data_IF_749783194892
#
_entry.id   IF_749783194892
#
_cell.length_a   1.000
_cell.length_b   1.000
_cell.length_c   1.000
_cell.angle_alpha   90.00
_cell.angle_beta   90.00
_cell.angle_gamma   90.00
#
_symmetry.space_group_name_H-M   'P 1'
#
loop_
_entity.id
_entity.type
_entity.pdbx_description
1 polymer ?
#
# COMPACT_ATOMS: atom_id res chain seq x y z
N UNK A 1 -16.97 32.51 21.35
CA UNK A 1 -15.41 32.54 21.20
C UNK A 1 -14.72 31.43 21.27
N UNK A 2 -14.16 30.16 20.18
CA UNK A 2 -12.70 29.13 20.94
C UNK A 2 -12.20 29.84 21.55
N UNK A 3 -12.05 29.20 22.85
CA UNK A 3 -10.61 28.91 23.63
C UNK A 3 -9.64 29.54 23.07
N UNK A 4 -8.92 31.04 23.40
CA UNK A 4 -7.25 30.89 22.70
C UNK A 4 -6.77 29.72 23.16
N UNK A 5 -5.84 28.70 22.78
CA UNK A 5 -5.74 27.79 23.26
C UNK A 5 -3.70 28.26 23.20
N UNK A 6 -3.18 28.70 24.01
CA UNK A 6 -1.54 28.67 24.75
C UNK A 6 -0.20 27.85 24.08
N UNK A 7 -0.79 25.99 23.14
CA UNK A 7 -0.29 25.58 22.62
C UNK A 7 -0.03 25.92 21.27
N UNK A 8 1.15 26.06 20.70
CA UNK A 8 1.46 26.17 19.74
C UNK A 8 1.25 24.75 18.82
N UNK A 9 1.27 24.65 17.52
CA UNK A 9 1.21 23.41 16.61
C UNK A 9 2.68 23.01 16.86
N UNK A 10 3.00 21.96 17.34
CA UNK A 10 4.23 21.00 17.63
C UNK A 10 4.09 19.59 17.30
N UNK A 11 4.96 18.13 17.30
CA UNK A 11 5.29 17.10 17.28
C UNK A 11 4.24 16.84 18.76
N UNK A 12 4.34 17.51 20.23
CA UNK A 12 3.57 17.38 21.24
C UNK A 12 2.41 17.46 21.34
N UNK A 13 1.77 18.78 20.47
CA UNK A 13 0.77 19.04 20.48
C UNK A 13 -0.42 19.34 19.00
N UNK A 14 -0.10 18.51 17.81
CA UNK A 14 -0.72 17.68 16.71
C UNK A 14 -1.89 16.92 17.13
N UNK A 15 -3.19 17.42 16.82
CA UNK A 15 -4.33 16.29 17.15
C UNK A 15 -3.99 15.08 16.03
N UNK A 16 -3.27 15.11 15.25
CA UNK A 16 -2.97 13.87 14.24
C UNK A 16 -1.75 13.42 14.93
N UNK A 17 -1.56 12.16 15.25
CA UNK A 17 -0.48 11.19 15.46
C UNK A 17 0.78 11.17 14.08
N UNK A 18 -0.05 11.14 13.34
CA UNK A 18 1.32 11.18 11.49
C UNK A 18 1.82 12.48 12.09
N UNK A 19 1.69 13.66 12.68
CA UNK A 19 2.30 15.09 13.08
C UNK A 19 2.80 15.33 14.28
N UNK A 20 2.03 14.38 14.88
CA UNK A 20 3.01 14.34 16.35
C UNK A 20 3.52 13.07 16.44
N UNK A 21 3.26 12.46 16.91
CA UNK A 21 4.22 10.77 17.57
C UNK A 21 4.86 10.24 16.36
N UNK A 22 4.37 10.44 15.50
CA UNK A 22 4.67 9.74 14.12
C UNK A 22 5.55 10.78 12.63
N UNK A 23 5.75 11.82 13.54
CA UNK A 23 5.99 12.63 12.77
C UNK A 23 7.46 12.61 11.75
N UNK A 24 7.82 11.86 12.18
CA UNK A 24 9.67 11.61 12.14
C UNK A 24 9.70 10.18 11.29
N UNK A 25 8.70 9.00 11.23
CA UNK A 25 8.22 8.37 10.21
C UNK A 25 7.65 8.52 9.32
N UNK A 26 6.84 9.45 9.05
CA UNK A 26 6.28 9.71 8.00
C UNK A 26 6.86 10.95 7.11
N UNK A 27 8.24 11.37 7.37
CA UNK A 27 8.81 12.91 6.86
C UNK A 27 8.99 12.68 5.31
N UNK A 28 8.92 11.67 4.65
CA UNK A 28 9.42 11.23 3.30
C UNK A 28 7.93 11.64 2.80
N UNK A 29 6.74 11.30 3.09
CA UNK A 29 5.29 11.79 2.80
C UNK A 29 4.84 13.18 3.04
N UNK A 30 6.06 14.28 3.77
CA UNK A 30 5.14 15.29 4.14
C UNK A 30 5.73 16.59 2.40
N UNK A 31 6.68 15.76 1.89
CA UNK A 31 7.25 16.71 0.19
C UNK A 31 5.68 16.12 -0.62
N UNK A 32 5.27 14.96 -0.48
CA UNK A 32 4.43 14.33 -1.29
C UNK A 32 2.74 14.92 -1.27
N UNK A 33 2.53 14.46 0.21
CA UNK A 33 0.84 15.04 0.97
C UNK A 33 0.64 16.43 1.42
N UNK A 34 1.70 17.07 1.62
CA UNK A 34 1.16 18.38 2.39
C UNK A 34 0.92 19.51 1.63
N UNK A 35 0.29 20.13 2.03
CA UNK A 35 -0.67 21.75 1.56
C UNK A 35 0.82 22.21 0.83
N UNK A 36 1.53 22.54 1.34
CA UNK A 36 2.84 22.55 0.47
C UNK A 36 3.32 21.39 -0.96
N UNK A 37 3.21 20.60 -0.89
CA UNK A 37 3.13 19.68 -1.73
C UNK A 37 2.54 19.97 -2.97
N UNK A 38 1.24 19.77 -2.62
CA UNK A 38 -0.18 20.15 -3.44
C UNK A 38 0.18 21.44 -3.63
N UNK A 39 0.41 22.71 -3.54
CA UNK A 39 0.98 23.90 -3.85
C UNK A 39 1.74 24.13 -5.18
N UNK A 40 2.84 23.39 -4.70
CA UNK A 40 4.12 23.09 -5.63
C UNK A 40 3.65 22.44 -7.07
N UNK A 41 2.61 20.91 -6.84
CA UNK A 41 2.16 20.51 -7.73
C UNK A 41 1.25 20.78 -9.16
N UNK A 42 0.44 22.14 -7.81
CA UNK A 42 -0.59 23.08 -8.91
C UNK A 42 0.32 23.73 -9.72
N UNK A 43 1.47 24.29 -9.44
CA UNK A 43 2.24 25.63 -10.37
C UNK A 43 2.55 24.78 -10.97
N UNK A 44 3.20 23.66 -10.37
CA UNK A 44 3.94 22.61 -12.04
C UNK A 44 2.87 22.19 -12.93
N UNK A 45 1.44 22.18 -12.90
CA UNK A 45 0.88 21.89 -13.56
C UNK A 45 0.12 22.84 -14.83
N UNK A 46 -0.03 24.11 -14.04
CA UNK A 46 -0.25 25.62 -14.53
C UNK A 46 1.07 25.58 -15.48
N UNK A 47 2.74 25.36 -14.84
CA UNK A 47 3.74 25.80 -15.55
C UNK A 47 3.69 24.66 -17.04
N UNK A 48 3.78 23.93 -16.98
CA UNK A 48 3.45 22.78 -18.28
C UNK A 48 2.54 23.56 -19.02
N UNK A 49 1.27 24.04 -18.56
CA UNK A 49 -0.14 24.30 -19.27
C UNK A 49 0.30 25.19 -19.97
N UNK A 50 1.30 26.52 -19.76
CA UNK A 50 1.61 27.75 -19.92
C UNK A 50 2.82 27.15 -21.07
N UNK A 51 3.77 26.21 -21.25
CA UNK A 51 4.38 26.16 -22.14
C UNK A 51 4.26 25.40 -22.86
N UNK A 52 2.79 24.53 -22.91
CA UNK A 52 1.87 23.97 -24.11
C UNK A 52 1.55 25.03 -24.93
N UNK A 53 1.08 25.56 -24.33
CA UNK A 53 0.16 27.31 -25.04
C UNK A 53 1.03 27.74 -26.03
N UNK A 54 2.02 28.35 -25.17
CA UNK A 54 3.45 29.22 -26.32
C UNK A 54 3.96 28.42 -27.01
N UNK A 55 3.98 27.33 -27.14
CA UNK A 55 4.01 26.32 -29.01
C UNK A 55 3.17 26.18 -30.31
N UNK A 56 1.90 26.39 -29.15
CA UNK A 56 1.01 26.42 -30.40
C UNK A 56 0.09 27.49 -31.49
N UNK A 57 1.05 29.11 -31.64
CA UNK A 57 1.32 29.62 -32.50
C UNK A 57 -0.11 30.73 -32.31
N UNK A 58 -0.36 30.71 -31.17
CA UNK A 58 -1.60 31.85 -30.88
C UNK A 58 -1.15 33.44 -30.96
N UNK A 59 -1.62 33.90 -32.04
CA UNK A 59 -0.68 35.43 -32.06
C UNK A 59 -0.52 36.33 -30.76
N UNK A 60 -1.43 36.27 -29.89
CA UNK A 60 -1.19 37.24 -28.98
C UNK A 60 -0.39 36.59 -27.43
N UNK A 61 0.04 34.88 -27.98
CA UNK A 61 1.24 34.35 -26.63
C UNK A 61 2.51 34.28 -27.47
N UNK A 62 3.61 35.37 -28.06
CA UNK A 62 4.91 34.89 -28.72
C UNK A 62 5.49 33.15 -27.98
N UNK A 63 6.28 33.09 -28.98
CA UNK A 63 6.61 32.08 -28.78
C UNK A 63 7.81 32.23 -27.44
N UNK A 64 7.85 31.43 -26.29
CA UNK A 64 8.84 31.68 -25.17
C UNK A 64 10.45 31.61 -25.88
N UNK A 65 10.84 32.46 -25.06
CA UNK A 65 12.52 32.30 -25.40
C UNK A 65 13.15 30.85 -24.15
N UNK A 66 14.22 30.55 -24.82
CA UNK A 66 14.72 29.31 -23.70
C UNK A 66 15.13 29.96 -22.62
N UNK A 67 15.36 31.01 -22.20
CA UNK A 67 15.91 31.71 -21.03
C UNK A 67 14.38 31.88 -20.30
N UNK A 68 13.49 32.31 -20.62
CA UNK A 68 11.52 32.77 -20.39
C UNK A 68 10.93 31.24 -20.23
N UNK A 69 11.84 29.63 -20.61
CA UNK A 69 11.12 28.39 -20.65
C UNK A 69 12.22 27.79 -19.11
N UNK A 70 13.09 28.19 -19.47
CA UNK A 70 13.69 27.80 -18.13
C UNK A 70 13.30 28.98 -16.76
N UNK A 71 13.42 29.89 -16.92
CA UNK A 71 12.73 30.67 -15.62
C UNK A 71 11.48 30.13 -15.12
N UNK A 72 10.11 29.36 -16.43
CA UNK A 72 8.82 29.50 -15.96
C UNK A 72 9.30 28.27 -14.76
N UNK A 73 9.91 27.21 -15.60
CA UNK A 73 10.42 25.67 -14.77
C UNK A 73 10.74 25.69 -13.71
N UNK A 74 11.56 26.71 -13.31
CA UNK A 74 12.43 27.40 -11.96
C UNK A 74 11.20 27.62 -11.07
N UNK A 75 9.98 28.32 -11.45
CA UNK A 75 8.99 28.30 -10.46
C UNK A 75 8.40 27.23 -9.44
N UNK A 76 8.27 26.16 -10.47
CA UNK A 76 7.87 24.84 -9.84
C UNK A 76 8.71 23.95 -8.84
N UNK A 77 10.40 24.07 -10.05
CA UNK A 77 11.22 23.16 -9.42
C UNK A 77 12.11 23.92 -8.19
N UNK A 78 12.22 25.37 -7.78
CA UNK A 78 12.66 25.79 -6.75
C UNK A 78 11.59 26.72 -5.87
N UNK A 79 10.48 25.66 -5.78
CA UNK A 79 9.23 26.22 -5.01
C UNK A 79 9.35 26.09 -3.73
N UNK A 80 9.45 26.91 -2.81
CA UNK A 80 10.10 27.33 -1.69
C UNK A 80 8.76 27.58 -0.40
N UNK A 81 8.96 27.52 0.61
CA UNK A 81 7.92 27.22 1.75
C UNK A 81 7.32 29.17 1.82
N UNK A 82 8.41 29.89 1.38
CA UNK A 82 8.16 30.97 1.74
C UNK A 82 7.11 31.28 0.21
N UNK A 83 7.39 30.66 -0.81
CA UNK A 83 6.33 30.93 -1.96
C UNK A 83 4.98 30.24 -1.38
N UNK A 84 4.90 29.22 -0.70
CA UNK A 84 3.78 28.64 -0.16
C UNK A 84 3.09 29.38 0.78
N UNK A 85 3.89 30.18 1.72
CA UNK A 85 3.05 31.53 2.30
C UNK A 85 2.51 32.29 2.06
N UNK A 86 3.15 32.40 0.64
CA UNK A 86 2.82 33.54 -0.06
C UNK A 86 1.75 33.63 -0.58
N UNK A 87 1.18 32.42 -1.43
CA UNK A 87 0.12 32.03 -1.86
C UNK A 87 -1.05 32.10 -1.20
N UNK A 88 -0.53 30.73 0.27
CA UNK A 88 -1.53 31.30 1.42
C UNK A 88 -2.01 32.46 2.01
N UNK A 89 -1.12 33.21 1.92
CA UNK A 89 -1.44 34.96 1.86
C UNK A 89 -2.30 35.48 0.60
N UNK A 90 -2.36 35.90 -0.40
CA UNK A 90 -3.26 35.82 -1.53
C UNK A 90 -4.33 34.95 -1.29
N UNK A 91 -5.12 33.11 -1.08
CA UNK A 91 -5.97 32.81 -0.37
C UNK A 91 -6.36 33.45 0.71
N UNK A 92 -5.98 33.63 1.67
CA UNK A 92 -6.96 34.10 2.55
C UNK A 92 -7.48 35.28 2.58
N UNK A 93 -7.14 36.40 1.41
CA UNK A 93 -8.07 37.38 1.02
C UNK A 93 -8.71 37.26 -0.28
N UNK A 94 -8.79 36.22 -1.01
CA UNK A 94 -9.89 36.03 -2.04
C UNK A 94 -11.14 34.90 -1.64
N UNK A 95 -10.46 34.17 -0.84
CA UNK A 95 -10.60 32.91 -0.34
C UNK A 95 -11.34 31.46 -1.51
N UNK A 96 -10.03 31.48 -2.20
CA UNK A 96 -10.03 30.54 -3.51
C UNK A 96 -8.11 30.26 -3.59
N UNK A 97 -8.20 29.05 -3.48
CA UNK A 97 -6.87 28.50 -3.35
C UNK A 97 -6.18 28.39 -5.09
N UNK A 98 -6.72 27.66 -5.79
CA UNK A 98 -6.09 27.49 -7.30
C UNK A 98 -5.92 28.97 -7.42
N UNK A 99 -7.16 29.68 -7.77
CA UNK A 99 -6.75 31.33 -7.97
C UNK A 99 -5.72 31.77 -7.22
N UNK A 100 -5.21 31.48 -5.93
CA UNK A 100 -3.91 32.19 -5.28
C UNK A 100 -2.88 31.65 -6.52
N UNK A 101 -2.47 30.56 -6.56
CA UNK A 101 -1.74 30.12 -7.60
C UNK A 101 -1.50 30.49 -8.64
N UNK A 102 -2.59 30.64 -9.30
CA UNK A 102 -2.83 31.55 -10.61
C UNK A 102 -1.88 33.41 -10.61
N UNK A 103 -2.42 33.82 -9.39
CA UNK A 103 -1.72 35.32 -8.99
C UNK A 103 -0.58 35.22 -8.93
N UNK A 104 0.06 34.38 -8.31
CA UNK A 104 1.57 34.37 -7.27
C UNK A 104 2.02 34.24 -8.98
N UNK A 105 1.56 32.89 -9.80
CA UNK A 105 2.63 32.59 -10.79
C UNK A 105 2.53 34.05 -11.58
N UNK A 106 1.10 34.73 -11.85
CA UNK A 106 1.38 35.95 -13.30
C UNK A 106 2.10 37.49 -12.11
N UNK A 107 2.28 37.23 -11.23
CA UNK A 107 3.21 38.19 -10.19
C UNK A 107 5.01 37.57 -10.16
N UNK A 108 4.64 36.91 -10.49
CA UNK A 108 6.61 36.22 -11.09
C UNK A 108 6.68 35.97 -12.43
N UNK A 109 5.83 36.17 -13.15
CA UNK A 109 5.77 36.19 -14.71
C UNK A 109 6.27 37.63 -15.00
N UNK A 110 5.54 38.51 -14.09
CA UNK A 110 5.58 40.13 -14.56
C UNK A 110 6.58 40.66 -14.34
N UNK A 111 7.59 40.00 -13.50
CA UNK A 111 8.97 40.47 -13.31
C UNK A 111 9.73 40.34 -14.12
N UNK A 112 9.31 39.20 -15.37
CA UNK A 112 10.20 38.66 -16.01
C UNK A 112 9.43 39.50 -17.55
N UNK A 113 10.67 40.04 -17.98
CA UNK A 113 10.14 41.02 -19.63
C UNK A 113 9.58 40.27 -20.75
N UNK A 114 10.09 38.76 -20.69
CA UNK A 114 9.79 37.84 -21.37
C UNK A 114 8.76 37.27 -21.06
N UNK A 115 7.63 37.31 -19.87
CA UNK A 115 7.02 36.46 -19.49
C UNK A 115 5.80 37.60 -19.73
N UNK A 116 6.14 38.54 -19.66
CA UNK A 116 5.06 39.32 -19.30
C UNK A 116 3.67 39.91 -20.32
N UNK A 117 4.08 39.35 -21.18
CA UNK A 117 2.92 39.33 -22.04
C UNK A 117 2.02 37.87 -21.98
N UNK A 118 3.08 36.81 -21.69
CA UNK A 118 2.37 35.50 -21.14
C UNK A 118 1.61 35.40 -20.13
N UNK A 119 1.60 36.49 -19.26
CA UNK A 119 0.90 36.38 -17.86
C UNK A 119 -0.95 36.04 -17.82
N UNK A 120 -1.34 36.62 -18.87
CA UNK A 120 -2.68 36.54 -19.37
C UNK A 120 -3.02 34.61 -19.58
N UNK A 121 -2.41 34.46 -20.11
CA UNK A 121 -2.22 32.58 -20.41
C UNK A 121 -2.38 31.97 -19.39
N UNK A 122 -1.77 32.12 -17.88
CA UNK A 122 -1.44 31.63 -16.99
C UNK A 122 -3.41 30.95 -16.60
N UNK A 123 -3.67 29.76 -16.59
CA UNK A 123 -4.70 29.10 -16.31
C UNK A 123 -5.86 29.13 -17.55
N UNK A 124 -5.30 29.56 -18.87
CA UNK A 124 -5.81 30.13 -19.71
C UNK A 124 -7.00 28.74 -19.87
N UNK A 125 -8.41 29.08 -19.89
CA UNK A 125 -9.29 28.15 -20.61
C UNK A 125 -9.28 27.11 -19.40
N UNK A 126 -8.77 26.93 -18.32
CA UNK A 126 -8.82 25.86 -17.03
C UNK A 126 -9.82 26.43 -16.52
N UNK A 127 -10.63 25.29 -15.70
CA UNK A 127 -10.92 25.34 -14.26
C UNK A 127 -10.30 24.60 -13.25
N UNK A 128 -10.12 25.08 -12.09
CA UNK A 128 -9.80 24.38 -11.43
C UNK A 128 -9.39 23.19 -10.89
N UNK A 129 -10.32 22.44 -11.55
CA UNK A 129 -10.09 21.15 -11.28
C UNK A 129 -9.16 20.49 -12.57
N UNK A 130 -8.71 20.99 -13.49
CA UNK A 130 -8.00 20.89 -14.62
C UNK A 130 -6.63 20.74 -13.90
N UNK A 131 -6.40 21.70 -12.81
CA UNK A 131 -4.93 21.76 -12.26
C UNK A 131 -5.07 20.59 -11.02
N UNK A 132 -6.37 20.54 -10.39
CA UNK A 132 -6.46 19.90 -8.90
C UNK A 132 -6.26 18.34 -9.61
N UNK A 133 -6.71 17.62 -10.38
CA UNK A 133 -6.80 16.46 -11.05
C UNK A 133 -5.51 16.13 -10.94
N UNK A 134 -4.62 16.90 -12.10
CA UNK A 134 -3.28 16.58 -12.57
C UNK A 134 -2.27 16.72 -11.04
N UNK A 135 -2.59 17.50 -10.16
CA UNK A 135 -1.98 17.50 -9.14
C UNK A 135 -1.73 16.43 -8.20
N UNK A 136 -3.31 15.92 -7.82
CA UNK A 136 -3.42 14.41 -6.97
C UNK A 136 -2.71 13.69 -7.68
N UNK A 137 -2.92 13.47 -9.20
CA UNK A 137 -2.49 12.23 -9.82
C UNK A 137 -0.84 12.41 -9.39
N UNK A 138 0.01 13.19 -9.52
CA UNK A 138 1.39 13.42 -9.26
C UNK A 138 1.85 13.03 -7.93
N UNK A 139 1.06 13.47 -7.08
CA UNK A 139 0.89 12.95 -5.38
C UNK A 139 0.72 12.15 -5.40
N UNK A 140 -0.43 11.02 -5.83
CA UNK A 140 -0.53 9.81 -5.72
C UNK A 140 0.51 8.74 -6.52
N UNK A 141 0.77 9.27 -7.88
CA UNK A 141 2.29 8.75 -8.10
C UNK A 141 3.67 8.54 -7.14
N UNK A 142 3.81 9.93 -6.49
CA UNK A 142 4.95 9.83 -5.58
C UNK A 142 4.87 9.03 -4.50
N UNK A 143 3.28 9.34 -4.16
CA UNK A 143 3.20 8.32 -3.09
C UNK A 143 3.31 6.82 -3.34
N UNK A 144 2.53 6.39 -4.37
CA UNK A 144 2.54 5.05 -4.74
C UNK A 144 4.12 4.50 -4.76
N UNK A 145 4.97 5.46 -5.28
CA UNK A 145 6.29 5.02 -5.50
C UNK A 145 6.98 4.85 -3.90
N UNK A 146 6.78 5.63 -2.94
CA UNK A 146 7.03 5.15 -1.40
C UNK A 146 6.33 3.85 -1.00
N UNK A 147 5.12 3.81 -0.82
CA UNK A 147 4.69 3.02 -0.74
C UNK A 147 4.94 1.07 -1.57
N UNK A 148 5.23 1.24 -2.63
CA UNK A 148 5.28 0.41 -3.62
C UNK A 148 7.14 -0.44 -3.36
N UNK A 149 7.74 0.69 -2.75
CA UNK A 149 9.32 0.58 -2.16
C UNK A 149 9.67 -0.13 -0.83
N UNK A 150 8.41 0.45 -0.10
CA UNK A 150 8.50 -0.89 1.52
C UNK A 150 7.94 -1.97 0.88
N UNK A 151 6.93 -2.29 0.66
CA UNK A 151 6.53 -3.55 -0.28
C UNK A 151 6.95 -4.61 -0.71
N UNK A 152 7.96 -3.90 -1.39
CA UNK A 152 9.96 -4.28 -2.25
C UNK A 152 10.41 -5.04 -0.65
N UNK A 153 10.57 -4.28 -0.03
CA UNK A 153 11.14 -4.49 1.06
C UNK A 153 10.69 -6.10 2.05
N UNK A 154 9.58 -5.16 2.34
CA UNK A 154 8.73 -6.68 2.95
C UNK A 154 8.96 -8.08 2.39
N UNK A 155 8.71 -8.07 1.16
CA UNK A 155 8.47 -9.19 0.29
C UNK A 155 10.02 -9.60 0.21
N UNK A 156 11.06 -9.04 0.01
CA UNK A 156 12.48 -9.20 -0.23
C UNK A 156 12.40 -10.06 1.48
N UNK A 157 12.06 -9.57 2.78
CA UNK A 157 12.20 -10.39 3.84
C UNK A 157 12.04 -11.53 4.13
N UNK A 158 10.36 -11.74 3.21
CA UNK A 158 9.17 -13.31 3.37
C UNK A 158 9.97 -13.92 2.83
N UNK A 159 10.32 -13.39 1.35
CA UNK A 159 11.54 -14.51 0.59
C UNK A 159 12.60 -14.96 1.04
N UNK A 160 13.56 -14.07 1.65
CA UNK A 160 14.77 -14.63 2.57
C UNK A 160 14.38 -15.59 3.56
N UNK A 161 13.24 -15.29 4.69
CA UNK A 161 12.67 -16.35 5.52
C UNK A 161 12.07 -17.67 4.63
N UNK A 162 11.58 -17.14 3.59
CA UNK A 162 10.94 -18.48 2.92
C UNK A 162 12.49 -19.59 3.01
N UNK A 163 12.93 -19.00 1.61
CA UNK A 163 14.18 -19.91 1.53
C UNK A 163 15.11 -20.49 2.80
N UNK A 164 15.61 -19.43 3.86
CA UNK A 164 15.98 -19.80 4.92
C UNK A 164 15.54 -21.20 5.52
N UNK A 165 14.40 -21.08 5.77
CA UNK A 165 13.48 -21.91 6.60
C UNK A 165 12.63 -23.46 5.50
N UNK A 166 12.80 -23.12 4.22
CA UNK A 166 12.14 -23.97 3.42
C UNK A 166 11.97 -25.94 3.39
N UNK A 167 12.95 -26.05 4.50
CA UNK A 167 12.60 -27.47 4.67
C UNK A 167 12.29 -27.70 6.07
N UNK A 168 12.00 -26.68 7.38
CA UNK A 168 12.08 -26.69 8.49
C UNK A 168 10.41 -27.25 8.75
N UNK A 169 10.19 -28.30 9.27
CA UNK A 169 8.65 -29.26 9.15
C UNK A 169 8.02 -27.90 10.48
N UNK A 170 6.58 -27.67 9.98
CA UNK A 170 6.07 -27.44 11.53
C UNK A 170 4.44 -27.75 11.28
N UNK A 171 4.29 -27.93 12.79
CA UNK A 171 2.50 -28.40 12.71
C UNK A 171 1.22 -27.36 11.99
N UNK A 172 0.71 -27.54 11.00
CA UNK A 172 -0.14 -26.71 10.63
C UNK A 172 -1.13 -26.87 11.36
N UNK A 173 -2.16 -25.92 11.43
CA UNK A 173 -3.27 -25.52 12.57
C UNK A 173 -4.36 -24.95 12.00
N UNK A 174 -5.54 -25.82 12.07
CA UNK A 174 -6.53 -25.48 11.17
C UNK A 174 -7.50 -25.10 12.19
N UNK A 175 -8.63 -24.22 12.63
CA UNK A 175 -9.41 -24.02 13.62
C UNK A 175 -8.96 -24.07 14.78
N UNK A 176 -7.14 -23.80 14.90
CA UNK A 176 -6.44 -23.80 16.23
C UNK A 176 -6.61 -25.22 16.65
N UNK A 177 -6.64 -26.41 15.98
CA UNK A 177 -5.84 -27.69 15.83
C UNK A 177 -4.67 -27.87 15.41
N UNK A 178 -4.19 -29.00 15.76
CA UNK A 178 -3.46 -29.49 15.33
C UNK A 178 -3.91 -30.68 13.90
N UNK A 179 -2.96 -29.83 12.93
CA UNK A 179 -3.63 -30.62 11.84
C UNK A 179 -2.72 -30.99 10.36
N UNK A 180 -2.62 -31.61 9.41
CA UNK A 180 -1.56 -31.59 8.66
C UNK A 180 -0.50 -30.71 8.43
N UNK A 181 1.04 -31.29 8.79
CA UNK A 181 2.12 -30.35 9.06
C UNK A 181 2.24 -29.90 7.49
N UNK A 182 3.03 -28.94 7.61
CA UNK A 182 3.99 -27.88 6.60
C UNK A 182 5.48 -27.31 7.19
N UNK A 183 6.08 -26.39 6.28
CA UNK A 183 7.32 -25.66 6.85
C UNK A 183 6.88 -24.43 6.79
N UNK A 184 7.95 -23.95 7.58
CA UNK A 184 8.05 -22.61 8.06
C UNK A 184 8.13 -21.74 7.07
N UNK A 185 9.33 -22.15 5.99
CA UNK A 185 9.31 -21.80 4.96
C UNK A 185 7.90 -21.44 3.74
N UNK A 186 7.12 -23.07 3.51
CA UNK A 186 5.99 -22.53 3.08
C UNK A 186 5.31 -21.11 3.63
N UNK A 187 5.24 -21.08 4.33
CA UNK A 187 4.11 -20.72 5.73
C UNK A 187 4.21 -18.97 4.72
N UNK A 188 5.60 -18.30 5.30
CA UNK A 188 6.45 -17.43 4.56
C UNK A 188 6.28 -16.60 3.22
N UNK A 189 6.51 -18.16 2.24
CA UNK A 189 6.41 -17.52 1.07
C UNK A 189 4.66 -17.45 0.25
N UNK A 190 3.73 -18.34 0.95
CA UNK A 190 2.53 -17.76 1.02
C UNK A 190 2.08 -16.10 0.80
N UNK A 191 2.74 -15.48 1.98
CA UNK A 191 2.84 -14.34 2.19
C UNK A 191 3.60 -13.72 1.22
N UNK A 192 4.84 -13.81 0.81
CA UNK A 192 5.49 -13.10 -0.40
C UNK A 192 4.93 -13.19 -1.50
N UNK A 193 3.66 -14.63 -2.07
CA UNK A 193 3.29 -14.37 -3.51
C UNK A 193 2.54 -13.69 -3.47
N UNK A 194 1.64 -13.40 -2.18
CA UNK A 194 0.61 -12.66 -2.42
C UNK A 194 0.61 -11.18 -2.22
N UNK A 195 2.02 -10.94 -1.98
CA UNK A 195 1.86 -9.30 -1.43
C UNK A 195 3.24 -8.71 -3.36
N UNK A 196 3.09 -9.89 -3.91
CA UNK A 196 3.91 -9.56 -5.66
C UNK A 196 2.66 -9.28 -5.88
N UNK A 197 1.92 -10.19 -5.96
CA UNK A 197 0.19 -10.13 -6.84
C UNK A 197 -0.08 -8.73 -6.45
N UNK A 198 -0.25 -8.51 -5.19
CA UNK A 198 -0.72 -7.00 -4.84
C UNK A 198 0.02 -5.74 -4.93
N UNK A 199 1.32 -5.93 -5.01
CA UNK A 199 2.56 -4.99 -5.58
C UNK A 199 2.22 -5.11 -7.34
N UNK A 200 1.74 -5.94 -8.09
CA UNK A 200 1.53 -5.63 -9.53
C UNK A 200 0.07 -4.97 -9.93
N UNK A 201 -0.49 -5.13 -8.96
CA UNK A 201 -2.18 -4.70 -8.96
C UNK A 201 -2.01 -3.13 -8.46
N UNK A 202 -1.45 -3.01 -7.72
CA UNK A 202 -1.30 -1.74 -7.76
C UNK A 202 -0.77 -0.77 -8.73
N UNK A 203 0.81 -1.25 -9.39
CA UNK A 203 1.50 -0.57 -10.35
C UNK A 203 0.62 -0.98 -11.41
N UNK A 204 -0.31 -1.55 -11.86
CA UNK A 204 -0.94 -1.36 -13.30
C UNK A 204 -1.96 -0.48 -12.94
N UNK A 205 -2.55 -0.12 -12.10
CA UNK A 205 -3.40 0.61 -11.89
C UNK A 205 -3.03 2.49 -12.68
N UNK A 206 -3.56 2.46 -14.04
CA UNK A 206 -3.24 4.17 -14.49
C UNK A 206 -3.60 4.99 -14.47
N UNK A 207 -2.28 6.07 -13.53
CA UNK A 207 -2.90 7.32 -13.28
C UNK A 207 -3.84 7.87 -13.88
N UNK A 208 -4.55 8.51 -14.02
CA UNK A 208 -5.36 9.23 -15.10
C UNK A 208 -5.53 10.53 -14.95
N UNK A 209 -5.66 11.71 -16.32
CA UNK A 209 -6.24 13.04 -15.50
C UNK A 209 -6.48 13.57 -16.80
N UNK A 210 -6.89 14.91 -16.44
CA UNK A 210 -7.71 15.39 -17.43
C UNK A 210 -7.54 17.03 -17.67
N UNK A 211 -7.47 17.59 -18.78
CA UNK A 211 -7.19 18.99 -18.96
C UNK A 211 -8.43 19.63 -20.11
N UNK A 212 -9.46 19.92 -19.39
CA UNK A 212 -10.56 19.47 -20.66
C UNK A 212 -11.39 21.22 -20.51
N UNK A 213 -11.03 21.77 -19.65
CA UNK A 213 -12.34 22.82 -19.39
C UNK A 213 -13.15 22.53 -18.26
N UNK A 214 -14.14 23.30 -17.77
CA UNK A 214 -15.04 23.72 -16.80
C UNK A 214 -15.92 22.12 -16.66
N UNK A 215 -16.77 22.19 -18.12
CA UNK A 215 -17.45 20.61 -17.81
C UNK A 215 -17.23 19.40 -19.10
N UNK A 216 -15.79 19.35 -19.01
CA UNK A 216 -14.76 18.53 -19.82
C UNK A 216 -15.32 18.53 -21.29
N UNK A 217 -15.23 19.67 -22.06
CA UNK A 217 -16.05 19.89 -23.83
C UNK A 217 -15.37 20.89 -24.04
N UNK A 218 -13.90 21.39 -23.81
CA UNK A 218 -13.25 22.38 -24.31
C UNK A 218 -14.16 23.84 -24.73
N UNK A 219 -15.36 24.23 -24.07
CA UNK A 219 -15.96 24.77 -24.73
C UNK A 219 -15.22 26.54 -24.45
N UNK A 220 -13.99 26.89 -23.74
CA UNK A 220 -13.65 28.36 -23.31
C UNK A 220 -12.54 28.03 -24.44
N UNK A 221 -12.04 26.85 -24.42
CA UNK A 221 -10.88 26.81 -25.42
C UNK A 221 -10.90 26.60 -26.90
N UNK A 222 -12.55 26.71 -27.14
CA UNK A 222 -13.08 26.50 -28.63
C UNK A 222 -13.31 27.35 -29.23
N UNK A 223 -14.02 28.29 -28.08
CA UNK A 223 -14.51 29.82 -28.40
C UNK A 223 -13.81 30.53 -27.97
N UNK A 224 -12.13 30.59 -27.75
CA UNK A 224 -11.33 31.61 -27.51
C UNK A 224 -10.57 31.01 -29.13
N UNK A 225 -9.80 29.91 -29.31
CA UNK A 225 -9.45 29.20 -30.44
C UNK A 225 -9.93 28.00 -31.18
N UNK A 226 -10.88 28.52 -32.01
CA UNK A 226 -11.88 27.10 -32.75
C UNK A 226 -10.84 26.16 -33.95
N UNK A 227 -9.55 27.06 -34.38
CA UNK A 227 -8.53 26.45 -34.79
C UNK A 227 -8.16 25.52 -34.56
N UNK A 228 -7.55 25.69 -33.37
CA UNK A 228 -6.61 24.39 -32.66
C UNK A 228 -7.45 23.31 -32.16
N UNK A 229 -7.27 21.93 -32.32
CA UNK A 229 -7.09 20.31 -32.21
C UNK A 229 -6.74 20.59 -30.28
N UNK A 230 -7.57 20.76 -29.98
CA UNK A 230 -7.46 21.01 -27.96
C UNK A 230 -7.19 19.55 -27.46
N UNK A 231 -7.53 18.43 -28.10
CA UNK A 231 -7.36 17.21 -27.18
C UNK A 231 -6.01 16.51 -27.44
N UNK A 232 -5.40 16.90 -28.62
CA UNK A 232 -3.79 16.39 -28.89
C UNK A 232 -2.92 17.42 -27.76
N UNK A 233 -3.65 18.67 -27.73
CA UNK A 233 -2.67 19.31 -27.02
C UNK A 233 -2.81 19.24 -25.31
N UNK A 234 -4.10 18.68 -24.98
CA UNK A 234 -4.33 18.53 -23.02
C UNK A 234 -3.58 16.91 -23.08
N UNK A 235 -4.05 16.01 -24.21
CA UNK A 235 -3.11 14.52 -24.19
C UNK A 235 -1.57 14.90 -23.97
N UNK A 236 -1.39 15.65 -25.10
CA UNK A 236 0.24 15.86 -24.72
C UNK A 236 0.92 16.12 -23.21
N UNK A 237 0.05 17.25 -22.60
CA UNK A 237 0.71 18.07 -21.46
C UNK A 237 0.20 16.83 -20.27
N UNK A 238 -0.96 15.92 -20.15
CA UNK A 238 -1.11 14.91 -19.42
C UNK A 238 0.01 14.05 -19.52
N UNK A 239 0.46 13.60 -21.07
CA UNK A 239 1.78 12.42 -20.83
C UNK A 239 2.80 12.66 -20.24
N UNK A 240 2.56 14.31 -20.56
CA UNK A 240 4.35 15.47 -20.58
C UNK A 240 4.40 15.18 -18.48
N UNK A 241 3.56 15.07 -17.96
CA UNK A 241 3.26 14.94 -16.80
C UNK A 241 3.42 13.21 -16.30
N UNK A 242 3.57 12.05 -17.32
CA UNK A 242 3.89 11.13 -16.58
C UNK A 242 2.28 10.38 -16.30
N UNK A 243 1.29 10.95 -16.93
CA UNK A 243 -0.23 10.45 -16.74
C UNK A 243 -0.84 10.19 -17.73
N UNK A 244 -1.79 9.52 -17.43
CA UNK A 244 -3.11 9.07 -18.66
C UNK A 244 -3.67 9.87 -19.03
N UNK A 245 -3.96 10.59 -20.59
CA UNK A 245 -5.20 11.20 -20.49
C UNK A 245 -6.80 10.18 -20.42
N UNK A 246 -7.14 11.44 -20.34
CA UNK A 246 -8.55 10.54 -19.75
C UNK A 246 -9.88 11.79 -20.99
N UNK A 247 -10.09 11.32 -21.92
CA UNK A 247 -11.31 12.18 -22.84
C UNK A 247 -12.80 12.30 -22.07
N UNK A 248 -12.88 11.07 -21.60
CA UNK A 248 -14.14 11.06 -21.00
C UNK A 248 -14.96 11.66 -19.81
N UNK A 249 -15.22 13.03 -19.33
CA UNK A 249 -15.04 13.36 -18.02
C UNK A 249 -15.76 14.73 -18.19
N UNK A 250 -16.28 15.03 -16.51
CA UNK A 250 -17.31 16.19 -16.33
C UNK A 250 -16.59 17.65 -16.13
N UNK A 251 -16.85 17.90 -15.05
CA UNK A 251 -15.59 19.68 -14.43
C UNK A 251 -14.45 18.00 -13.60
N UNK A 252 -14.83 17.13 -13.16
CA UNK A 252 -13.76 16.26 -12.80
C UNK A 252 -13.22 15.47 -13.38
N UNK A 253 -12.58 14.84 -12.83
CA UNK A 253 -11.58 13.30 -13.62
C UNK A 253 -12.62 12.32 -12.36
N UNK A 254 -13.60 11.44 -13.13
CA UNK A 254 -14.27 10.18 -12.36
C UNK A 254 -13.64 10.02 -10.63
N UNK A 255 -12.32 9.92 -10.93
CA UNK A 255 -11.53 9.29 -9.91
C UNK A 255 -11.84 7.70 -9.81
N UNK A 256 -12.38 6.89 -10.95
CA UNK A 256 -12.37 5.23 -11.11
C UNK A 256 -11.05 4.86 -10.60
N UNK A 257 -9.89 5.57 -11.34
CA UNK A 257 -8.70 5.13 -11.23
C UNK A 257 -8.24 5.51 -9.63
N UNK A 258 -8.06 6.32 -8.92
CA UNK A 258 -7.94 6.48 -7.58
C UNK A 258 -8.66 5.30 -6.86
N UNK A 259 -10.13 4.81 -6.89
CA UNK A 259 -10.51 3.86 -6.11
C UNK A 259 -10.17 2.57 -6.39
N UNK A 260 -9.63 2.34 -7.93
CA UNK A 260 -8.96 1.17 -8.15
C UNK A 260 -7.15 1.17 -7.37
N UNK A 261 -6.82 2.30 -7.18
CA UNK A 261 -5.67 2.04 -6.32
C UNK A 261 -5.72 1.80 -5.41
N UNK A 262 -6.78 2.44 -5.05
CA UNK A 262 -7.05 2.69 -2.75
C UNK A 262 -7.84 1.39 -2.48
N UNK A 263 -8.31 0.42 -3.48
CA UNK A 263 -8.85 -0.80 -3.55
C UNK A 263 -7.54 -1.70 -3.68
N UNK A 264 -6.80 -1.33 -4.50
CA UNK A 264 -5.80 -3.07 -4.39
C UNK A 264 -4.90 -2.89 -3.07
N UNK A 265 -4.52 -1.31 -3.05
CA UNK A 265 -3.82 -0.85 -1.18
C UNK A 265 -4.15 -1.80 -0.29
N UNK A 266 -5.44 -0.95 0.09
CA UNK A 266 -6.56 -1.80 0.90
C UNK A 266 -6.23 -3.52 0.77
N UNK A 267 -6.28 -4.22 0.03
CA UNK A 267 -6.38 -5.31 -0.12
C UNK A 267 -4.87 -6.30 -0.10
N UNK A 268 -4.05 -5.74 -0.60
CA UNK A 268 -2.58 -5.85 -0.03
C UNK A 268 -2.08 -5.25 1.54
N UNK A 269 -3.16 -4.35 1.79
CA UNK A 269 -2.97 -4.36 3.81
C UNK A 269 -3.30 -5.69 4.43
N UNK A 270 -4.44 -6.38 4.07
CA UNK A 270 -5.16 -7.30 3.91
C UNK A 270 -4.37 -8.53 4.28
N UNK A 271 -3.16 -8.47 3.19
CA UNK A 271 -2.56 -10.14 3.34
C UNK A 271 -1.34 -9.53 4.47
N UNK A 272 -1.02 -8.44 4.41
CA UNK A 272 0.37 -8.31 5.99
C UNK A 272 -0.81 -8.03 7.03
N UNK A 273 -1.86 -7.64 7.28
CA UNK A 273 -2.91 -7.57 8.86
C UNK A 273 -3.11 -9.60 9.19
N UNK A 274 -3.09 -10.57 8.34
CA UNK A 274 -3.05 -11.70 8.06
C UNK A 274 -1.61 -12.13 8.49
N UNK A 275 -0.70 -11.65 8.14
CA UNK A 275 0.53 -11.99 8.35
C UNK A 275 0.85 -11.91 9.73
N UNK A 276 0.81 -10.07 10.21
CA UNK A 276 0.93 -9.71 11.57
C UNK A 276 0.22 -10.81 12.72
N UNK A 277 -0.72 -11.26 12.21
CA UNK A 277 -1.78 -11.98 13.03
C UNK A 277 -0.98 -13.47 13.17
N UNK A 278 -0.66 -13.68 12.22
CA UNK A 278 -0.15 -15.46 12.18
C UNK A 278 1.05 -15.39 12.91
N UNK A 279 1.91 -14.32 12.38
CA UNK A 279 3.83 -14.29 13.84
C UNK A 279 3.39 -14.39 14.64
N UNK A 280 2.27 -13.31 15.35
CA UNK A 280 1.97 -13.05 16.76
C UNK A 280 1.44 -14.32 17.28
N UNK A 281 0.47 -15.45 16.61
CA UNK A 281 -0.05 -16.35 16.93
C UNK A 281 0.99 -17.51 16.94
N UNK A 282 2.07 -17.41 15.83
CA UNK A 282 3.10 -18.13 16.41
C UNK A 282 4.46 -17.92 17.16
N UNK A 283 4.51 -16.57 17.49
CA UNK A 283 4.89 -16.29 18.96
C UNK A 283 4.36 -16.66 20.34
N UNK A 284 3.16 -16.96 20.17
CA UNK A 284 2.35 -17.16 21.67
C UNK A 284 2.24 -18.29 21.58
N UNK A 285 2.57 -19.39 20.67
CA UNK A 285 3.09 -20.74 20.46
C UNK A 285 4.20 -21.20 21.13
N UNK A 286 4.91 -20.29 20.90
CA UNK A 286 6.42 -20.19 21.19
C UNK A 286 7.46 -20.85 20.11
N UNK A 287 6.95 -20.84 18.64
CA UNK A 287 7.41 -21.46 17.73
C UNK A 287 8.65 -19.98 16.90
N UNK A 288 8.26 -19.05 16.83
CA UNK A 288 8.89 -17.60 17.10
C UNK A 288 9.19 -17.33 18.08
N UNK A 289 10.48 -16.18 18.18
CA UNK A 289 10.68 -15.21 19.21
C UNK A 289 10.85 -14.25 18.58
N UNK A 290 10.86 -12.48 19.52
CA UNK A 290 11.07 -11.75 19.30
C UNK A 290 12.58 -11.07 20.25
N UNK A 291 13.80 -10.40 19.05
CA UNK A 291 15.06 -10.92 19.77
C UNK A 291 14.71 -9.64 20.34
N UNK A 292 15.32 -9.10 21.62
CA UNK A 292 15.09 -8.97 22.81
C UNK A 292 16.48 -7.62 22.10
N UNK A 293 16.27 -6.66 21.98
CA UNK A 293 16.89 -5.36 21.76
C UNK A 293 17.77 -4.65 23.32
N UNK A 294 18.68 -4.66 23.48
CA UNK A 294 19.55 -3.77 24.42
C UNK A 294 18.82 -2.47 25.03
N UNK A 295 18.95 -2.02 25.79
CA UNK A 295 18.24 -0.99 26.38
C UNK A 295 16.36 -0.69 26.08
N UNK A 296 15.83 -1.45 25.54
CA UNK A 296 14.65 -1.63 25.14
C UNK A 296 13.84 -1.87 26.30
N UNK A 297 12.80 -1.75 27.06
CA UNK A 297 11.88 -2.20 28.34
C UNK A 297 10.69 -3.20 27.60
N UNK A 298 10.82 -4.85 27.45
CA UNK A 298 9.91 -4.92 26.56
C UNK A 298 8.36 -5.32 27.43
N UNK A 299 8.28 -5.18 28.79
CA UNK A 299 6.98 -4.91 29.94
C UNK A 299 7.81 -4.16 30.71
N UNK A 300 6.97 -3.22 31.43
CA UNK A 300 6.80 -2.09 32.46
C UNK A 300 6.85 -3.17 33.85
N UNK A 301 6.07 -4.70 33.74
CA UNK A 301 6.10 -5.19 34.91
C UNK A 301 7.02 -6.58 34.94
N UNK A 302 6.81 -6.96 33.99
CA UNK A 302 7.80 -8.44 33.73
C UNK A 302 8.99 -8.40 32.65
N UNK A 303 10.35 -7.60 33.37
CA UNK A 303 11.59 -7.79 32.60
C UNK A 303 11.98 -8.68 31.65
N UNK A 304 11.40 -10.35 31.56
CA UNK A 304 11.87 -10.89 30.92
C UNK A 304 10.60 -11.01 29.52
N UNK A 305 9.89 -10.36 29.69
CA UNK A 305 8.19 -10.19 28.88
C UNK A 305 9.15 -9.58 27.43
N UNK A 306 9.14 -10.39 26.62
CA UNK A 306 9.35 -9.58 24.76
C UNK A 306 8.01 -9.41 23.96
N UNK A 307 7.35 -8.51 23.93
CA UNK A 307 5.89 -8.38 23.07
C UNK A 307 6.40 -8.21 21.17
N UNK A 308 5.60 -8.59 21.06
CA UNK A 308 5.56 -7.96 19.60
C UNK A 308 4.83 -6.94 19.15
N UNK A 309 5.29 -6.06 19.56
CA UNK A 309 4.65 -4.73 19.51
C UNK A 309 4.71 -4.00 18.21
N UNK A 310 5.77 -4.48 17.35
CA UNK A 310 5.81 -4.26 16.13
C UNK A 310 4.33 -4.92 15.02
N UNK A 311 4.48 -6.31 15.19
CA UNK A 311 3.37 -6.73 14.74
C UNK A 311 2.10 -5.91 14.91
N UNK A 312 2.05 -5.63 16.45
CA UNK A 312 0.51 -4.81 16.55
C UNK A 312 0.71 -3.44 16.54
N UNK A 313 1.62 -3.09 16.06
CA UNK A 313 1.62 -1.68 15.46
C UNK A 313 1.24 -1.57 14.32
N UNK A 314 1.85 -2.46 13.59
CA UNK A 314 1.81 -2.86 11.71
C UNK A 314 -0.22 -3.03 11.84
N UNK A 315 -0.43 -3.87 12.78
CA UNK A 315 -2.10 -4.20 12.26
C UNK A 315 -2.88 -2.90 12.94
N UNK A 316 -2.76 -2.37 14.11
CA UNK A 316 -3.55 -0.97 14.01
C UNK A 316 -2.94 0.14 13.24
N UNK A 317 -1.77 0.28 12.47
CA UNK A 317 -1.80 1.22 11.77
C UNK A 317 -2.38 0.72 10.26
N UNK A 318 -2.35 -0.33 9.43
CA UNK A 318 -3.22 -0.78 8.56
C UNK A 318 -4.79 -1.07 8.54
N UNK A 319 -5.31 -1.12 9.69
CA UNK A 319 -6.28 -1.18 10.07
C UNK A 319 -7.00 0.61 9.75
N UNK A 320 -6.33 1.51 10.54
CA UNK A 320 -7.29 2.77 9.90
C UNK A 320 -6.74 3.41 8.56
N UNK A 321 -5.24 2.64 7.71
CA UNK A 321 -5.11 3.09 6.34
C UNK A 321 -6.49 2.54 5.45
N UNK A 322 -6.99 1.29 5.47
CA UNK A 322 -7.85 0.74 5.02
C UNK A 322 -9.25 1.08 5.23
N UNK A 323 -9.34 1.71 6.49
CA UNK A 323 -10.71 2.21 6.49
C UNK A 323 -10.94 3.45 6.26
N UNK A 324 -9.29 4.22 5.90
CA UNK A 324 -9.57 5.48 4.89
C UNK A 324 -9.41 5.70 3.31
N UNK A 325 -8.70 4.48 3.13
CA UNK A 325 -8.33 3.85 1.61
C UNK A 325 -9.94 3.87 0.98
N UNK A 326 -10.91 2.52 1.81
CA UNK A 326 -12.08 2.20 1.60
C UNK A 326 -13.03 3.34 1.58
N UNK A 327 -13.40 4.36 2.47
CA UNK A 327 -13.55 5.27 2.08
C UNK A 327 -13.86 6.19 0.94
N UNK A 328 -12.29 6.50 0.78
CA UNK A 328 -11.78 7.38 -0.51
C UNK A 328 -12.46 6.75 -1.87
N UNK A 329 -12.22 4.79 -1.81
CA UNK A 329 -12.73 4.67 -3.03
C UNK A 329 -13.97 4.88 -3.23
N UNK A 330 -14.86 4.33 -2.66
CA UNK A 330 -16.48 4.74 -2.27
C UNK A 330 -16.79 6.06 -2.41
N UNK A 331 -16.23 6.90 -1.96
CA UNK A 331 -16.89 8.49 -1.46
C UNK A 331 -16.21 8.95 -3.22
N UNK A 332 -14.83 9.12 -3.92
CA UNK A 332 -14.72 10.08 -4.62
C UNK A 332 -15.17 9.61 -5.85
N UNK A 333 -15.24 8.57 -6.40
CA UNK A 333 -16.17 8.22 -8.11
C UNK A 333 -17.99 8.88 -7.69
N UNK A 334 -18.31 8.99 -7.03
CA UNK A 334 -19.33 9.59 -6.19
C UNK A 334 -19.48 11.67 -6.48
N UNK A 335 -20.46 11.82 -7.21
CA UNK A 335 -20.24 13.50 -7.35
C UNK A 335 -21.87 13.52 -7.97
N UNK A 336 -22.20 14.80 -7.86
CA UNK A 336 -23.67 15.75 -8.02
C UNK A 336 -23.19 16.31 -9.29
N UNK A 337 -24.20 15.53 -10.43
CA UNK A 337 -23.74 16.10 -11.45
C UNK A 337 -22.43 16.57 -12.40
N UNK A 338 -22.03 17.52 -12.63
CA UNK A 338 -20.56 18.01 -13.27
C UNK A 338 -19.67 17.77 -12.23
N UNK A 339 -20.05 18.59 -10.84
CA UNK A 339 -19.42 18.46 -9.66
C UNK A 339 -20.07 18.93 -8.22
N UNK A 340 -19.71 18.59 -7.24
CA UNK A 340 -19.71 19.13 -6.16
C UNK A 340 -18.84 19.00 -5.35
N UNK A 341 -18.57 19.93 -4.25
CA UNK A 341 -17.25 20.20 -3.28
C UNK A 341 -17.12 19.28 -2.63
N UNK A 342 -17.54 17.82 -2.15
CA UNK A 342 -17.33 17.08 -1.52
C UNK A 342 -15.66 16.35 -1.36
N UNK A 343 -15.68 16.30 -3.30
CA UNK A 343 -14.57 15.62 -3.24
C UNK A 343 -13.44 16.24 -2.86
N UNK A 344 -12.97 17.39 -2.55
CA UNK A 344 -12.17 18.08 -1.87
C UNK A 344 -11.77 18.32 -0.35
N UNK A 345 -12.80 18.24 0.33
CA UNK A 345 -12.64 18.04 1.78
C UNK A 345 -12.32 16.03 1.68
N UNK A 346 -12.49 15.50 1.24
CA UNK A 346 -11.95 13.62 1.13
C UNK A 346 -10.35 13.73 0.97
N UNK A 347 -10.28 14.21 -0.72
CA UNK A 347 -9.12 14.17 -1.01
C UNK A 347 -7.78 14.80 -0.46
N UNK A 348 -8.14 16.24 0.75
CA UNK A 348 -6.92 16.22 1.75
C UNK A 348 -6.44 15.15 2.76
N UNK A 349 -7.31 13.85 2.90
CA UNK A 349 -6.88 12.34 3.40
C UNK A 349 -5.82 12.03 2.85
N UNK A 350 -5.48 12.07 1.56
CA UNK A 350 -4.98 10.88 1.23
C UNK A 350 -3.55 10.41 1.40
N UNK A 351 -2.42 11.78 2.10
CA UNK A 351 -1.68 11.63 2.93
C UNK A 351 -2.13 11.30 4.37
N UNK A 352 -2.96 11.17 5.26
CA UNK A 352 -3.29 10.26 6.27
C UNK A 352 -3.54 8.60 5.81
N UNK A 353 -4.52 8.42 4.57
CA UNK A 353 -4.21 7.30 4.36
C UNK A 353 -2.80 6.60 4.18
N UNK A 354 -1.73 7.36 3.22
CA UNK A 354 -0.66 6.86 3.05
C UNK A 354 0.05 6.64 4.44
N UNK A 355 0.04 7.44 4.90
CA UNK A 355 1.19 7.65 6.47
C UNK A 355 0.78 6.71 7.20
N UNK A 356 -0.41 5.87 7.54
CA UNK A 356 -0.96 4.72 7.76
C UNK A 356 -0.19 3.48 6.95
N UNK A 357 -0.42 3.51 5.99
CA UNK A 357 0.27 2.14 5.36
C UNK A 357 1.55 2.36 5.40
N UNK A 358 2.44 3.54 5.29
CA UNK A 358 4.00 3.61 5.50
C UNK A 358 4.29 3.08 7.02
N UNK A 359 3.71 3.37 7.76
CA UNK A 359 3.90 2.97 9.15
C UNK A 359 3.78 1.36 9.31
N UNK A 360 2.73 0.89 9.05
CA UNK A 360 2.15 -0.26 8.96
C UNK A 360 3.69 -1.40 8.46
N UNK A 361 3.59 -0.64 7.26
CA UNK A 361 4.59 -1.48 6.65
C UNK A 361 6.52 -1.70 7.35
N UNK A 362 6.96 -0.34 7.88
CA UNK A 362 7.70 0.34 8.59
C UNK A 362 8.22 -1.20 9.91
N UNK A 363 6.88 -0.78 10.56
CA UNK A 363 6.31 -1.96 11.78
C UNK A 363 6.93 -3.26 11.26
N UNK A 364 5.92 -3.64 10.43
CA UNK A 364 6.24 -5.29 10.07
C UNK A 364 7.58 -5.47 9.56
N UNK A 365 8.59 -4.48 8.74
CA UNK A 365 9.80 -4.79 8.62
C UNK A 365 10.52 -4.66 10.15
N UNK A 366 10.64 -3.74 10.69
CA UNK A 366 11.04 -4.45 12.21
C UNK A 366 10.57 -5.30 12.63
N UNK A 367 9.75 -5.64 12.45
CA UNK A 367 8.78 -7.23 13.95
C UNK A 367 9.63 -8.36 12.61
N UNK A 368 9.73 -8.42 11.44
CA UNK A 368 10.01 -9.77 10.35
C UNK A 368 11.44 -9.22 10.69
N UNK A 369 12.73 -8.33 11.05
CA UNK A 369 14.07 -7.96 11.30
C UNK A 369 14.18 -8.28 12.70
N UNK A 370 13.37 -8.51 13.46
CA UNK A 370 13.25 -9.21 15.40
C UNK A 370 13.25 -10.92 15.19
N UNK A 371 12.61 -11.37 14.20
CA UNK A 371 11.75 -13.03 14.50
C UNK A 371 13.29 -13.84 14.28
N UNK A 372 12.93 -14.90 15.63
CA UNK A 372 13.84 -16.14 15.49
C UNK A 372 12.92 -16.86 15.93
N UNK A 373 13.05 -17.91 14.96
CA UNK A 373 12.20 -19.47 14.83
C UNK A 373 12.85 -20.17 16.06
N UNK A 374 12.24 -21.23 16.61
CA UNK A 374 12.85 -22.09 17.26
C UNK A 374 12.49 -23.82 16.92
N UNK A 375 13.33 -23.94 16.64
CA UNK A 375 13.64 -25.31 15.54
C UNK A 375 12.88 -26.49 16.99
N UNK A 376 13.35 -26.17 18.21
CA UNK A 376 13.00 -26.87 19.25
C UNK A 376 11.79 -27.63 19.76
N UNK A 377 11.06 -26.19 19.57
CA UNK A 377 9.38 -26.37 19.91
C UNK A 377 8.74 -26.79 18.70
N UNK A 378 8.88 -26.22 17.19
CA UNK A 378 8.40 -26.77 16.51
C UNK A 378 8.55 -28.81 16.26
N UNK A 379 9.26 -28.80 16.39
CA UNK A 379 10.26 -30.35 16.59
C UNK A 379 9.59 -31.27 18.15
N UNK A 380 9.10 -30.53 18.96
CA UNK A 380 8.69 -31.01 19.75
C UNK A 380 6.75 -30.92 19.96
N UNK A 381 6.00 -29.75 19.55
CA UNK A 381 5.15 -30.27 18.99
C UNK A 381 4.51 -31.30 17.96
N UNK A 382 5.18 -31.16 16.96
CA UNK A 382 5.53 -32.52 15.78
C UNK A 382 5.10 -33.59 16.29
N UNK A 383 6.50 -34.05 17.34
CA UNK A 383 6.52 -35.06 17.96
C UNK A 383 5.28 -35.65 18.79
N UNK A 384 4.71 -34.81 19.97
CA UNK A 384 3.48 -34.47 20.32
C UNK A 384 2.62 -35.21 19.77
N UNK A 385 2.39 -34.65 18.21
CA UNK A 385 1.07 -34.77 17.41
C UNK A 385 0.89 -35.72 16.39
N UNK A 386 1.51 -37.07 17.23
CA UNK A 386 1.24 -38.85 15.92
C UNK A 386 -0.29 -38.63 15.17
N UNK A 387 -1.48 -37.97 15.73
CA UNK A 387 -2.68 -38.37 15.21
C UNK A 387 -2.86 -37.55 13.97
N UNK A 388 -1.41 -36.98 13.28
CA UNK A 388 -2.04 -35.97 12.21
C UNK A 388 -1.91 -37.00 10.84
N UNK A 389 -1.45 -38.35 11.15
CA UNK A 389 -0.52 -39.56 10.43
C UNK A 389 -1.70 -40.35 10.34
N UNK A 390 -2.80 -40.06 10.67
CA UNK A 390 -3.85 -40.80 10.17
C UNK A 390 -4.90 -40.09 8.85
N UNK A 391 -4.71 -39.39 8.21
CA UNK A 391 -4.67 -38.36 7.30
C UNK A 391 -4.38 -39.38 5.98
N UNK A 392 -2.45 -39.20 5.75
CA UNK A 392 -1.94 -40.41 5.16
C UNK A 392 -2.48 -41.25 5.16
N UNK A 393 -3.09 -42.33 6.24
CA UNK A 393 -2.95 -43.32 6.52
C UNK A 393 -4.34 -43.93 5.79
N UNK A 394 -5.56 -42.76 5.92
CA UNK A 394 -7.29 -43.42 5.71
C UNK A 394 -6.55 -42.84 4.05
N UNK A 395 -5.95 -42.32 3.45
CA UNK A 395 -5.82 -42.36 2.17
C UNK A 395 -5.24 -43.10 1.31
N UNK A 396 -4.14 -44.08 1.96
CA UNK A 396 -3.72 -45.12 1.03
C UNK A 396 -4.39 -45.91 1.20
N UNK A 397 -5.43 -46.14 2.88
CA UNK A 397 -6.34 -47.29 2.83
C UNK A 397 -7.38 -47.68 1.76
N UNK A 398 -7.68 -46.15 1.58
CA UNK A 398 -8.42 -45.46 0.16
C UNK A 398 -7.97 -46.01 -0.96
N UNK A 399 -7.07 -46.09 -1.36
CA UNK A 399 -6.16 -46.54 -2.44
C UNK A 399 -6.36 -47.37 -2.56
N UNK A 400 -5.89 -48.50 -1.93
CA UNK A 400 -6.12 -50.17 -2.06
C UNK A 400 -6.97 -51.06 -1.43
N UNK A 401 -8.62 -49.63 -1.41
CA UNK A 401 -9.67 -50.56 -1.42
C UNK A 401 -10.62 -51.04 0.25
N UNK A 402 -9.53 -50.69 0.95
CA UNK A 402 -9.62 -51.25 2.53
C UNK A 402 -10.81 -50.40 2.70
N UNK A 403 -12.14 -51.14 3.53
CA UNK A 403 -13.47 -50.78 3.52
C UNK A 403 -13.24 -49.94 4.83
N UNK A 404 -14.14 -49.01 5.20
CA UNK A 404 -14.36 -48.70 6.02
C UNK A 404 -13.35 -47.57 6.76
N UNK A 405 -12.53 -47.05 5.96
CA UNK A 405 -10.87 -46.88 6.55
C UNK A 405 -11.32 -45.74 7.46
N UNK A 406 -12.18 -44.89 7.54
CA UNK A 406 -12.49 -43.24 8.35
C UNK A 406 -12.78 -44.43 9.85
N UNK A 407 -13.52 -45.24 10.00
CA UNK A 407 -14.23 -45.58 11.35
C UNK A 407 -13.35 -46.42 11.83
N UNK A 408 -12.17 -47.17 10.78
CA UNK A 408 -11.21 -48.20 11.56
C UNK A 408 -10.34 -47.09 12.36
N UNK A 409 -9.79 -46.14 11.82
CA UNK A 409 -9.16 -44.45 12.15
C UNK A 409 -9.54 -44.24 13.26
N UNK A 410 -11.02 -43.88 13.38
CA UNK A 410 -11.44 -42.86 14.37
C UNK A 410 -12.16 -44.21 15.77
N UNK A 411 -12.10 -45.44 15.53
CA UNK A 411 -11.46 -46.32 16.65
C UNK A 411 -10.55 -46.37 17.19
N UNK A 412 -9.41 -46.25 16.61
CA UNK A 412 -7.96 -46.04 17.26
C UNK A 412 -7.61 -44.95 17.68
N UNK A 413 -8.01 -43.75 17.34
CA UNK A 413 -8.35 -41.89 17.61
C UNK A 413 -9.61 -41.63 18.52
N UNK A 414 -10.19 -42.43 19.06
CA UNK A 414 -11.27 -42.22 20.01
C UNK A 414 -10.94 -42.43 21.62
N UNK A 415 -10.72 -41.19 22.66
CA UNK A 415 -10.87 -41.26 23.63
C UNK A 415 -9.44 -41.52 23.98
N UNK A 416 -8.08 -41.70 23.24
CA UNK A 416 -7.09 -42.20 23.38
C UNK A 416 -5.83 -41.45 23.05
N UNK A 417 -4.74 -41.03 23.53
CA UNK A 417 -3.56 -40.71 22.67
C UNK A 417 -2.77 -41.39 21.58
N UNK A 418 -2.97 -40.50 20.31
CA UNK A 418 -2.36 -41.70 19.52
C UNK A 418 -0.81 -41.39 19.29
N UNK A 419 0.28 -42.68 19.93
CA UNK A 419 1.28 -42.92 20.10
C UNK A 419 1.90 -43.27 18.68
N UNK A 420 3.39 -42.95 18.21
CA UNK A 420 3.80 -43.69 17.17
C UNK A 420 3.97 -45.17 17.38
N UNK A 421 3.80 -46.08 18.49
CA UNK A 421 3.39 -47.35 18.55
C UNK A 421 2.32 -48.01 18.49
N UNK A 422 0.93 -47.42 18.60
CA UNK A 422 -0.55 -47.57 18.19
C UNK A 422 -0.55 -47.22 17.12
N UNK A 423 0.07 -45.91 15.99
CA UNK A 423 -0.23 -45.95 14.38
C UNK A 423 0.40 -46.87 14.03
N UNK A 424 2.00 -47.24 14.43
CA UNK A 424 2.51 -48.68 13.99
C UNK A 424 2.04 -49.83 13.44
N UNK A 425 1.25 -50.03 15.32
CA UNK A 425 0.81 -51.54 15.21
C UNK A 425 -0.68 -51.34 14.35
N UNK A 426 -1.56 -50.27 14.34
CA UNK A 426 -2.33 -50.07 13.04
C UNK A 426 -2.36 -50.49 11.95
N UNK A 427 -0.78 -49.80 11.07
CA UNK A 427 -0.51 -50.41 9.51
C UNK A 427 -0.03 -51.38 9.72
N UNK A 428 0.95 -52.22 10.36
CA UNK A 428 1.08 -53.52 10.09
C UNK A 428 -0.40 -54.29 10.10
N UNK A 429 -1.43 -54.20 10.60
CA UNK A 429 -2.27 -54.78 10.27
C UNK A 429 -3.25 -54.51 9.38
N UNK A 430 -3.10 -53.70 8.33
CA UNK A 430 -3.67 -53.13 7.34
C UNK A 430 -3.51 -54.03 6.19
N UNK A 431 -4.51 -54.66 5.30
CA UNK A 431 -4.57 -55.62 4.49
C UNK A 431 -3.98 -54.46 2.87
N UNK A 432 -2.87 -54.36 3.03
CA UNK A 432 -2.42 -53.32 1.74
C UNK A 432 -0.99 -53.89 1.50
N UNK A 433 -0.95 -53.50 0.18
CA UNK A 433 0.76 -54.17 -0.20
C UNK A 433 2.03 -53.98 1.17
N UNK A 434 3.02 -54.68 0.38
CA UNK A 434 4.33 -54.29 1.75
C UNK A 434 4.95 -53.41 1.56
N UNK A 435 5.35 -52.82 0.25
CA UNK A 435 5.60 -51.10 -0.08
C UNK A 435 5.13 -50.37 0.26
N UNK A 436 3.64 -50.61 0.26
CA UNK A 436 2.98 -49.20 1.04
C UNK A 436 2.70 -49.15 2.03
N UNK A 437 3.22 -50.61 2.41
CA UNK A 437 3.21 -50.58 4.45
C UNK A 437 4.38 -49.85 4.56
N UNK A 438 5.25 -50.34 4.15
CA UNK A 438 6.49 -49.72 4.69
C UNK A 438 6.82 -48.31 4.44
N UNK A 439 6.72 -48.02 3.18
CA UNK A 439 5.95 -46.17 3.09
C UNK A 439 5.55 -45.52 4.18
N UNK A 440 4.08 -45.97 4.72
CA UNK A 440 3.72 -45.27 5.63
C UNK A 440 4.12 -45.61 7.08
N UNK A 441 5.20 -46.73 7.57
CA UNK A 441 5.69 -47.13 8.78
C UNK A 441 7.14 -46.14 8.58
N UNK A 442 7.74 -45.51 7.50
CA UNK A 442 8.74 -44.62 7.65
C UNK A 442 8.33 -43.09 8.10
N UNK A 443 6.82 -42.57 7.46
CA UNK A 443 6.65 -41.90 8.14
C UNK A 443 6.51 -40.93 9.25
N UNK A 444 6.66 -40.34 9.27
CA UNK A 444 6.21 -38.63 10.56
C UNK A 444 6.11 -37.38 10.51
N UNK A 445 5.41 -36.96 11.45
CA UNK A 445 4.57 -35.57 11.37
C UNK A 445 5.99 -34.66 10.77
N UNK A 446 7.08 -35.23 10.93
CA UNK A 446 8.22 -34.19 10.71
C UNK A 446 8.44 -34.40 9.08
N UNK A 447 8.25 -35.63 8.38
CA UNK A 447 8.36 -35.67 6.98
C UNK A 447 7.29 -35.96 6.58
N UNK A 448 6.05 -35.61 6.75
CA UNK A 448 4.92 -35.28 6.14
C UNK A 448 4.71 -33.78 5.60
N UNK A 449 5.55 -33.17 4.58
CA UNK A 449 5.02 -31.52 4.32
C UNK A 449 4.48 -31.56 3.01
N UNK A 450 4.72 -33.19 2.22
CA UNK A 450 4.53 -32.93 1.00
C UNK A 450 5.35 -32.10 -0.19
N UNK A 451 4.81 -30.80 -0.46
CA UNK A 451 5.95 -30.33 -1.47
C UNK A 451 5.97 -28.79 -0.51
N UNK A 452 6.05 -29.00 0.45
CA UNK A 452 6.53 -27.66 0.91
C UNK A 452 7.58 -26.94 0.48
N UNK A 453 8.95 -27.37 0.91
CA UNK A 453 10.07 -27.20 0.65
C UNK A 453 10.23 -26.26 -0.79
N UNK A 454 9.64 -27.39 -2.07
CA UNK A 454 9.85 -27.06 -2.95
C UNK A 454 8.96 -25.67 -3.43
N UNK A 455 7.58 -25.54 -2.49
CA UNK A 455 6.91 -24.31 -2.99
C UNK A 455 7.28 -23.08 -2.34
N UNK A 456 8.77 -23.53 -0.76
CA UNK A 456 8.60 -22.28 -0.47
C UNK A 456 10.50 -21.40 -1.40
N UNK A 457 10.58 -22.54 -1.74
CA UNK A 457 12.06 -22.12 -3.03
C UNK A 457 11.07 -21.27 -4.16
N UNK A 458 10.38 -21.89 -4.39
CA UNK A 458 9.67 -20.91 -5.82
C UNK A 458 9.22 -19.76 -5.84
N UNK A 459 9.43 -19.33 -4.53
CA UNK A 459 8.48 -17.56 -4.49
C UNK A 459 9.84 -16.62 -4.67
#
# INVERSE_FOLDING_TARGET
MPAETNLPLSETTALSPLDGRYARATVELREIFSEYALMRARVRVEVEWLLALAKLGIPQLPPLTSAAIAAVRKLAHDFSLADCAHIKAIEARINHDVKAVEYWIKERASDLPDLRKAAEFVHFACTSEDINNCAHALMLRDGRAVLVGRLRAVHGWLRDLAHQHAALPMLGRTHGQAATPTTVGKEFANFAVRLEAGMAAIETVPLKAKLNGAVGNFNAHRAACPEIDWEPVAAGVVASLGLVWNSHTTQIEPHDWMAALFDALARTNSALLALDRDLWGYIALGYFRQRAVAEEVGSSTMPHKVNPIDFENSEGNLGLANATLRHLAEKLPISRWQRDLSDSTALRNLGTAFGHCLLGYDSCLRGLGRIEVDPKALAADLDASWEVLAEPVQTVMRRYGVGQPYERLKELTRGRAVTRETLHAFIQSLPIPDKARQELLALTPATYVGLAEELALRC
#
